data_IF_174181707273
#
_entry.id   IF_174181707273
#
_cell.length_a   1.000
_cell.length_b   1.000
_cell.length_c   1.000
_cell.angle_alpha   90.00
_cell.angle_beta   90.00
_cell.angle_gamma   90.00
#
_symmetry.space_group_name_H-M   'P 1'
#
loop_
_entity.id
_entity.type
_entity.pdbx_description
1 polymer ?
#
# COMPACT_ATOMS: atom_id res chain seq x y z
N UNK A 1 -24.41 2.76 -8.95
CA UNK A 1 -24.39 3.72 -10.46
C UNK A 1 -25.09 5.00 -10.26
N UNK A 2 -26.50 5.06 -10.41
CA UNK A 2 -26.94 6.06 -10.46
C UNK A 2 -27.29 7.05 -9.47
N UNK A 3 -27.12 6.34 -8.16
CA UNK A 3 -27.32 6.86 -6.72
C UNK A 3 -25.81 8.10 -6.75
N UNK A 4 -24.56 7.92 -7.16
CA UNK A 4 -23.48 7.89 -7.42
C UNK A 4 -23.38 9.71 -8.01
N UNK A 5 -23.73 9.01 -9.19
CA UNK A 5 -24.50 10.19 -10.13
C UNK A 5 -25.16 11.63 -9.57
N UNK A 6 -26.16 11.24 -9.36
CA UNK A 6 -26.97 12.23 -8.08
C UNK A 6 -26.28 12.65 -7.72
N UNK A 7 -25.56 12.18 -6.67
CA UNK A 7 -24.91 12.82 -5.57
C UNK A 7 -23.73 13.78 -6.25
N UNK A 8 -23.34 13.53 -7.16
CA UNK A 8 -22.03 13.97 -8.17
C UNK A 8 -22.91 15.56 -8.71
N UNK A 9 -24.33 15.39 -9.06
CA UNK A 9 -24.99 16.27 -10.14
C UNK A 9 -25.08 17.50 -8.73
N UNK A 10 -25.84 16.99 -7.56
CA UNK A 10 -26.21 17.48 -6.59
C UNK A 10 -25.12 18.50 -6.01
N UNK A 11 -23.90 18.03 -5.82
CA UNK A 11 -22.86 18.62 -5.19
C UNK A 11 -22.28 19.80 -6.02
N UNK A 12 -22.23 19.32 -7.61
CA UNK A 12 -21.75 20.58 -8.84
C UNK A 12 -23.10 21.51 -8.96
N UNK A 13 -23.94 21.46 -8.18
CA UNK A 13 -24.94 22.26 -8.08
C UNK A 13 -25.05 23.25 -7.23
N UNK A 14 -24.51 22.74 -6.04
CA UNK A 14 -24.52 23.61 -4.96
C UNK A 14 -22.83 24.51 -5.06
N UNK A 15 -21.82 23.89 -5.75
CA UNK A 15 -20.87 24.66 -6.05
C UNK A 15 -21.25 26.15 -7.16
N UNK A 16 -21.55 25.39 -8.30
CA UNK A 16 -22.55 26.33 -8.53
C UNK A 16 -23.00 27.62 -8.46
N UNK A 17 -23.98 27.48 -7.37
CA UNK A 17 -24.61 28.58 -6.33
C UNK A 17 -23.83 28.97 -6.22
N UNK A 18 -23.36 28.76 -5.05
CA UNK A 18 -22.22 29.72 -4.18
C UNK A 18 -21.14 30.25 -5.16
N UNK A 19 -20.40 29.76 -6.16
CA UNK A 19 -19.91 30.93 -7.24
C UNK A 19 -20.70 31.86 -7.76
N UNK A 20 -21.81 31.66 -7.99
CA UNK A 20 -22.95 32.49 -8.74
C UNK A 20 -22.97 33.15 -7.26
N UNK A 21 -23.36 33.26 -6.22
CA UNK A 21 -23.82 34.15 -5.15
C UNK A 21 -22.61 34.85 -4.75
N UNK A 22 -21.02 33.99 -4.79
CA UNK A 22 -20.03 34.85 -4.46
C UNK A 22 -19.57 35.98 -5.57
N UNK A 23 -19.80 35.72 -6.95
CA UNK A 23 -20.10 36.58 -7.96
C UNK A 23 -21.07 37.73 -7.94
N UNK A 24 -22.14 37.61 -7.70
CA UNK A 24 -22.45 38.31 -6.78
C UNK A 24 -22.19 39.35 -6.03
N UNK A 25 -22.06 38.54 -4.81
CA UNK A 25 -21.52 40.01 -4.18
C UNK A 25 -20.16 40.32 -3.95
N UNK A 26 -19.65 39.92 -5.09
CA UNK A 26 -18.31 40.47 -5.82
C UNK A 26 -18.99 42.32 -6.43
N UNK A 27 -19.83 41.67 -7.12
CA UNK A 27 -20.21 42.83 -8.19
C UNK A 27 -21.20 43.80 -7.32
N UNK A 28 -21.62 43.54 -6.52
CA UNK A 28 -22.55 44.44 -5.54
C UNK A 28 -21.39 45.45 -5.32
N UNK A 29 -20.29 45.01 -4.10
CA UNK A 29 -19.13 45.80 -3.41
C UNK A 29 -18.47 46.29 -5.31
N UNK A 30 -17.94 46.08 -6.16
CA UNK A 30 -17.47 46.85 -7.19
C UNK A 30 -18.57 48.41 -7.31
N UNK A 31 -19.72 47.82 -7.76
CA UNK A 31 -20.79 48.87 -7.83
C UNK A 31 -20.87 50.16 -6.40
N UNK A 32 -20.45 49.62 -5.66
CA UNK A 32 -20.54 50.51 -4.58
C UNK A 32 -19.49 51.17 -4.47
N UNK A 33 -18.07 50.57 -5.30
CA UNK A 33 -17.17 51.56 -5.06
C UNK A 33 -16.76 52.57 -5.76
N UNK A 34 -17.88 52.13 -7.68
CA UNK A 34 -17.95 52.87 -8.40
C UNK A 34 -18.61 53.74 -8.17
N UNK A 35 -19.74 53.84 -7.42
CA UNK A 35 -20.85 55.11 -6.94
C UNK A 35 -19.83 56.19 -5.94
N UNK A 36 -18.99 55.84 -4.87
CA UNK A 36 -18.22 56.32 -4.51
C UNK A 36 -17.49 57.23 -4.75
N UNK A 37 -16.42 56.39 -5.96
CA UNK A 37 -15.59 57.30 -7.38
C UNK A 37 -16.87 58.23 -7.55
N UNK A 38 -17.53 58.61 -8.41
CA UNK A 38 -18.63 59.19 -8.80
C UNK A 38 -19.07 60.42 -7.99
N UNK A 39 -19.23 60.04 -6.78
CA UNK A 39 -19.97 60.91 -5.33
C UNK A 39 -18.13 61.74 -5.75
N UNK A 40 -17.30 61.14 -5.44
CA UNK A 40 -16.59 62.04 -5.19
C UNK A 40 -15.75 62.97 -6.56
N UNK A 41 -15.86 62.29 -7.53
CA UNK A 41 -15.79 63.42 -8.67
C UNK A 41 -16.65 64.18 -9.16
N UNK A 42 -18.14 64.07 -8.62
CA UNK A 42 -19.45 65.33 -8.47
C UNK A 42 -18.74 65.90 -7.58
N UNK A 43 -18.64 65.67 -6.40
CA UNK A 43 -18.47 66.82 -5.22
C UNK A 43 -17.16 67.74 -5.70
N UNK A 44 -16.11 67.39 -6.38
CA UNK A 44 -14.81 67.99 -6.41
C UNK A 44 -15.34 68.74 -8.20
N UNK A 45 -16.13 68.42 -8.86
CA UNK A 45 -16.68 69.24 -9.94
C UNK A 45 -17.67 70.49 -9.58
N UNK A 46 -18.67 69.85 -8.37
CA UNK A 46 -19.31 71.01 -7.76
C UNK A 46 -18.10 72.27 -7.23
N UNK A 47 -17.27 71.53 -6.40
CA UNK A 47 -16.41 72.72 -5.48
C UNK A 47 -16.06 73.92 -6.70
N UNK A 48 -15.39 73.21 -7.77
CA UNK A 48 -14.57 73.61 -8.97
C UNK A 48 -15.64 74.49 -9.39
N UNK A 49 -16.96 74.32 -9.87
CA UNK A 49 -18.06 75.13 -10.35
C UNK A 49 -17.47 76.22 -9.50
N UNK A 50 -18.25 75.85 -8.02
CA UNK A 50 -18.41 76.51 -7.18
C UNK A 50 -17.57 78.06 -6.91
N UNK A 51 -15.97 77.15 -6.97
CA UNK A 51 -14.63 78.23 -7.01
C UNK A 51 -14.84 79.21 -8.30
N UNK A 52 -14.76 78.39 -9.59
CA UNK A 52 -14.68 79.45 -10.65
C UNK A 52 -15.81 80.58 -10.65
N UNK A 53 -16.97 79.88 -10.35
CA UNK A 53 -18.44 80.28 -10.44
C UNK A 53 -18.08 81.99 -9.56
N UNK A 54 -18.08 81.70 -8.49
CA UNK A 54 -17.82 82.61 -7.34
C UNK A 54 -16.52 83.53 -7.67
N UNK A 55 -15.16 83.26 -8.23
CA UNK A 55 -14.16 83.86 -8.20
C UNK A 55 -14.99 85.06 -10.18
N UNK A 56 -15.64 84.58 -10.84
CA UNK A 56 -16.49 84.78 -12.17
C UNK A 56 -17.61 86.12 -11.45
N UNK A 57 -17.90 85.88 -10.49
CA UNK A 57 -18.98 86.35 -10.19
C UNK A 57 -18.77 87.88 -9.26
N UNK A 58 -17.61 87.68 -8.67
CA UNK A 58 -16.79 88.68 -7.63
C UNK A 58 -16.36 89.27 -8.50
N UNK A 59 -15.58 88.52 -9.54
CA UNK A 59 -14.88 89.40 -10.78
C UNK A 59 -16.25 90.61 -11.79
N UNK A 60 -17.14 89.94 -12.34
CA UNK A 60 -18.04 90.70 -12.65
C UNK A 60 -18.84 91.43 -11.96
N UNK A 61 -19.32 91.27 -10.62
CA UNK A 61 -19.72 92.13 -9.34
C UNK A 61 -19.46 93.33 -9.13
N UNK A 62 -18.02 93.24 -9.28
CA UNK A 62 -16.46 94.35 -9.13
C UNK A 62 -16.47 95.14 -10.36
N UNK A 63 -16.86 94.51 -11.47
CA UNK A 63 -17.05 95.40 -13.18
C UNK A 63 -18.13 95.71 -13.27
N UNK A 64 -19.40 95.42 -12.70
CA UNK A 64 -20.85 96.00 -12.80
C UNK A 64 -20.99 97.32 -12.13
N UNK A 65 -20.76 97.18 -10.54
CA UNK A 65 -20.39 97.58 -9.32
C UNK A 65 -19.60 99.25 -9.97
N UNK A 66 -18.32 98.93 -10.82
CA UNK A 66 -17.28 99.71 -11.27
C UNK A 66 -17.79 101.03 -12.35
N UNK A 67 -19.45 100.30 -12.93
CA UNK A 67 -20.09 100.70 -14.24
C UNK A 67 -21.35 101.56 -13.37
N UNK A 68 -21.87 101.08 -12.20
CA UNK A 68 -23.04 101.46 -11.50
C UNK A 68 -22.46 102.73 -10.98
N UNK A 69 -21.27 102.51 -10.71
CA UNK A 69 -20.45 103.93 -9.90
C UNK A 69 -20.09 104.94 -10.39
N UNK A 70 -20.10 104.75 -11.70
CA UNK A 70 -19.45 106.57 -12.63
C UNK A 70 -20.69 107.13 -12.52
N UNK A 71 -21.79 106.61 -12.14
CA UNK A 71 -23.07 107.84 -12.23
C UNK A 71 -23.25 108.24 -10.81
N UNK A 72 -22.76 107.90 -9.77
CA UNK A 72 -22.82 108.07 -8.00
C UNK A 72 -21.83 107.57 -7.70
N UNK A 73 -20.41 109.07 -7.76
CA UNK A 73 -19.92 109.54 -6.33
C UNK A 73 -19.11 108.00 -5.73
N UNK A 74 -18.29 107.38 -5.88
CA UNK A 74 -17.64 106.78 -4.94
C UNK A 74 -16.21 105.79 -5.33
N UNK A 75 -15.68 106.41 -6.40
CA UNK A 75 -14.51 106.65 -7.28
C UNK A 75 -13.31 106.68 -6.19
N UNK A 76 -13.54 106.77 -4.73
CA UNK A 76 -12.33 106.91 -3.39
C UNK A 76 -11.89 106.02 -3.10
N UNK A 77 -12.98 105.05 -2.92
CA UNK A 77 -12.40 103.50 -2.35
C UNK A 77 -12.43 102.69 -3.50
N UNK A 78 -12.66 102.51 -4.32
CA UNK A 78 -11.63 101.92 -5.30
C UNK A 78 -10.45 102.31 -5.49
N UNK A 79 -10.22 104.01 -6.00
CA UNK A 79 -9.13 104.11 -5.90
C UNK A 79 -8.07 104.10 -4.73
N UNK A 80 -8.32 103.74 -3.27
CA UNK A 80 -7.62 103.43 -2.63
C UNK A 80 -7.46 102.26 -2.23
N UNK A 81 -8.44 101.38 -3.09
CA UNK A 81 -8.29 99.45 -2.99
C UNK A 81 -7.02 99.29 -4.35
N UNK A 82 -6.83 100.29 -5.30
CA UNK A 82 -6.43 99.96 -6.21
C UNK A 82 -4.62 101.05 -5.66
N UNK A 83 -4.78 101.83 -5.04
CA UNK A 83 -3.82 102.10 -4.41
C UNK A 83 -2.95 101.57 -3.69
N UNK A 84 -3.62 100.51 -2.78
CA UNK A 84 -3.13 99.74 -1.77
C UNK A 84 -2.36 98.99 -2.76
N UNK A 85 -3.16 97.92 -3.61
CA UNK A 85 -2.23 97.27 -4.70
C UNK A 85 -1.02 97.49 -5.36
N UNK A 86 -1.69 99.02 -5.54
CA UNK A 86 0.00 99.00 -6.61
C UNK A 86 1.06 99.69 -5.53
N UNK A 87 0.56 100.30 -4.59
CA UNK A 87 2.13 100.30 -3.06
C UNK A 87 2.71 99.07 -3.02
N UNK A 88 2.10 97.71 -2.45
CA UNK A 88 2.82 96.51 -2.40
C UNK A 88 3.25 95.81 -4.09
N UNK A 89 2.53 96.31 -5.09
CA UNK A 89 2.99 95.56 -6.56
C UNK A 89 4.44 96.29 -7.52
N UNK A 90 4.17 97.62 -6.84
CA UNK A 90 4.93 98.97 -7.14
C UNK A 90 4.91 98.86 -8.96
N UNK A 91 3.77 98.24 -9.67
CA UNK A 91 2.84 98.46 -11.02
C UNK A 91 2.13 99.47 -11.33
N UNK A 92 2.70 100.44 -12.32
CA UNK A 92 1.64 101.27 -12.63
C UNK A 92 0.46 101.41 -13.55
N UNK A 93 1.00 100.23 -14.54
CA UNK A 93 -0.47 99.77 -15.50
C UNK A 93 -1.24 98.23 -14.86
N UNK A 94 -2.54 98.97 -14.59
CA UNK A 94 -3.64 98.15 -14.45
C UNK A 94 -3.48 97.13 -15.18
N UNK A 95 -3.22 97.26 -16.56
CA UNK A 95 -3.60 96.11 -17.67
C UNK A 95 -2.47 94.82 -17.55
N UNK A 96 -0.80 95.37 -16.87
CA UNK A 96 0.17 94.45 -16.76
C UNK A 96 0.05 93.77 -15.53
N UNK A 97 -0.82 94.74 -14.06
CA UNK A 97 -1.43 94.08 -12.91
C UNK A 97 -2.22 93.01 -13.14
N UNK A 98 -2.93 92.97 -14.15
CA UNK A 98 -4.34 92.04 -14.66
C UNK A 98 -3.45 90.54 -15.03
N UNK A 99 -3.12 91.53 -16.19
CA UNK A 99 -1.84 89.75 -16.73
C UNK A 99 -0.95 89.16 -16.37
N UNK A 100 -0.36 89.91 -15.33
CA UNK A 100 0.85 88.98 -13.80
C UNK A 100 -0.48 88.21 -13.08
N UNK A 101 -1.11 88.35 -12.51
CA UNK A 101 -2.19 87.90 -11.98
C UNK A 101 -2.63 87.19 -12.26
N UNK A 102 -3.33 86.93 -13.95
CA UNK A 102 -3.68 85.85 -14.76
C UNK A 102 -2.22 84.57 -15.58
N UNK A 103 -1.53 85.31 -15.19
CA UNK A 103 -0.66 84.17 -15.22
C UNK A 103 0.22 83.68 -13.84
N UNK A 104 -0.29 84.47 -13.02
CA UNK A 104 -0.07 83.12 -11.72
C UNK A 104 -0.78 82.68 -11.26
N UNK A 105 -2.22 82.74 -11.53
CA UNK A 105 -3.45 81.92 -11.44
C UNK A 105 -3.20 80.52 -12.50
N UNK A 106 -2.93 81.15 -13.61
CA UNK A 106 -2.70 79.85 -14.27
C UNK A 106 -1.49 78.72 -14.00
N UNK A 107 -0.41 79.54 -13.44
CA UNK A 107 0.90 78.82 -12.72
C UNK A 107 0.03 78.02 -11.74
N UNK A 108 -0.83 78.67 -11.12
CA UNK A 108 -1.52 78.02 -9.79
C UNK A 108 -2.25 76.62 -10.20
N UNK A 109 -2.83 77.28 -11.35
CA UNK A 109 -4.02 76.25 -11.60
C UNK A 109 -3.36 75.15 -12.09
N UNK A 110 -2.12 74.86 -13.00
CA UNK A 110 -1.32 74.28 -13.41
C UNK A 110 -0.76 73.69 -12.55
N UNK A 111 -0.43 73.84 -11.62
CA UNK A 111 0.53 73.42 -9.99
C UNK A 111 -0.72 72.36 -9.54
N UNK A 112 -1.89 72.35 -9.25
CA UNK A 112 -3.04 72.12 -8.47
C UNK A 112 -3.62 71.29 -9.51
N UNK A 113 -3.55 70.94 -10.70
CA UNK A 113 -3.51 69.79 -11.60
C UNK A 113 -2.53 68.87 -11.58
N UNK A 114 -1.46 69.28 -11.75
CA UNK A 114 -0.35 68.57 -11.54
C UNK A 114 0.00 68.06 -9.87
N UNK A 115 -0.48 68.36 -8.77
CA UNK A 115 -0.77 67.79 -7.30
C UNK A 115 -2.02 66.68 -7.70
N UNK A 116 -2.99 67.23 -8.17
CA UNK A 116 -4.39 66.28 -8.27
C UNK A 116 -3.34 65.06 -8.88
N UNK A 117 -2.74 65.30 -10.19
CA UNK A 117 -2.44 63.99 -11.08
C UNK A 117 -1.34 62.92 -10.12
N UNK A 118 -0.64 63.50 -9.30
CA UNK A 118 0.44 63.13 -8.38
C UNK A 118 -0.45 62.29 -7.31
N UNK A 119 -1.36 62.51 -6.81
CA UNK A 119 -2.43 62.11 -5.60
C UNK A 119 -3.30 60.83 -6.43
N UNK A 120 -3.74 61.17 -7.36
CA UNK A 120 -4.33 60.04 -8.32
C UNK A 120 -3.35 58.71 -8.63
N UNK A 121 -2.38 59.19 -9.05
CA UNK A 121 -1.36 57.74 -9.00
C UNK A 121 -1.03 57.54 -8.22
N UNK A 122 -0.94 58.12 -7.05
CA UNK A 122 -0.11 57.48 -5.61
C UNK A 122 -1.53 56.51 -4.92
N UNK A 123 -2.80 56.77 -5.37
CA UNK A 123 -4.08 55.93 -4.79
C UNK A 123 -4.03 54.96 -5.71
N UNK A 124 -3.54 55.03 -7.09
CA UNK A 124 -3.60 53.99 -7.75
C UNK A 124 -2.63 52.77 -7.63
N UNK A 125 -1.24 53.43 -7.17
CA UNK A 125 -0.37 52.56 -6.82
C UNK A 125 -0.52 51.90 -5.39
N UNK A 126 -1.25 52.70 -4.70
CA UNK A 126 -1.21 52.15 -3.69
C UNK A 126 -2.69 51.15 -3.37
N UNK A 127 -3.45 50.99 -4.58
CA UNK A 127 -4.52 50.29 -4.70
C UNK A 127 -3.56 48.80 -5.71
N UNK A 128 -3.04 49.04 -6.06
CA UNK A 128 -1.93 48.09 -7.10
C UNK A 128 -0.95 47.28 -6.18
N UNK A 129 -0.25 48.14 -4.88
CA UNK A 129 0.39 47.51 -4.13
C UNK A 129 -0.91 46.14 -2.82
N UNK A 130 -1.82 46.81 -2.29
CA UNK A 130 -2.16 46.06 -1.68
C UNK A 130 -3.33 44.68 -2.59
N UNK A 131 -3.45 44.75 -3.78
CA UNK A 131 -3.89 43.76 -4.73
C UNK A 131 -2.62 42.69 -4.38
N UNK A 132 -1.75 43.15 -5.02
CA UNK A 132 -0.11 42.33 -5.12
C UNK A 132 0.32 41.65 -3.53
N UNK A 133 -0.02 42.46 -2.68
CA UNK A 133 -0.13 41.87 -1.30
C UNK A 133 -0.97 40.63 -1.25
N UNK A 134 -2.61 41.14 -1.55
CA UNK A 134 -3.31 40.07 -1.52
C UNK A 134 -3.19 38.80 -2.48
N UNK A 135 -2.66 38.96 -3.30
CA UNK A 135 -1.83 37.59 -4.66
C UNK A 135 -0.71 36.73 -3.97
N UNK A 136 0.14 37.83 -3.21
CA UNK A 136 1.43 36.98 -2.69
C UNK A 136 0.84 36.45 -1.44
N UNK A 137 -0.15 36.79 -0.35
CA UNK A 137 -0.66 35.69 0.96
C UNK A 137 -1.96 34.75 0.15
N UNK A 138 -2.02 34.92 -0.70
CA UNK A 138 -2.91 33.66 -1.22
C UNK A 138 -2.54 32.52 -1.75
N UNK A 139 -1.45 32.98 -2.91
CA UNK A 139 -0.58 31.94 -3.19
C UNK A 139 0.32 31.14 -1.95
N UNK A 140 0.54 31.97 -1.28
CA UNK A 140 1.41 31.42 0.17
C UNK A 140 0.68 30.34 0.85
N UNK A 141 -0.56 30.74 1.09
CA UNK A 141 -1.69 29.75 1.57
C UNK A 141 -1.88 28.46 0.73
N UNK A 142 -1.79 29.02 -0.74
CA UNK A 142 -2.02 27.85 -1.51
C UNK A 142 -0.89 26.70 -1.68
N UNK A 143 0.35 27.17 -1.64
CA UNK A 143 1.75 26.47 -1.98
C UNK A 143 1.27 25.77 -0.49
N UNK A 144 1.03 26.09 0.80
CA UNK A 144 1.37 25.52 1.89
C UNK A 144 0.03 24.08 1.78
N UNK A 145 -0.70 24.42 1.10
CA UNK A 145 -2.34 23.62 1.65
C UNK A 145 -1.67 22.36 0.41
N UNK A 146 -0.64 22.81 -0.67
CA UNK A 146 -0.63 21.90 -1.71
C UNK A 146 0.91 21.00 -1.07
N UNK A 147 1.81 21.82 -0.13
CA UNK A 147 2.66 21.04 0.58
C UNK A 147 2.06 19.45 1.49
N UNK A 148 1.49 20.48 2.23
CA UNK A 148 0.58 19.22 3.10
C UNK A 148 0.06 18.62 2.47
N UNK A 149 -0.85 18.27 1.40
CA UNK A 149 -1.40 17.26 0.79
C UNK A 149 -0.53 16.52 -0.34
N UNK A 150 0.74 16.94 -0.51
CA UNK A 150 2.07 16.54 -1.52
C UNK A 150 2.29 15.36 -0.11
N UNK A 151 2.75 15.79 1.39
CA UNK A 151 3.35 15.38 2.15
C UNK A 151 2.60 14.03 2.91
N UNK A 152 1.11 14.58 2.65
CA UNK A 152 0.26 13.11 2.86
C UNK A 152 0.52 12.25 2.15
N UNK A 153 0.07 12.27 0.35
CA UNK A 153 0.47 11.81 -0.67
C UNK A 153 1.73 11.06 -0.38
N UNK A 154 2.71 11.79 0.07
CA UNK A 154 4.62 10.69 -0.03
C UNK A 154 3.96 9.67 1.25
N UNK A 155 3.80 10.43 2.34
CA UNK A 155 3.50 9.34 3.88
C UNK A 155 2.91 8.08 3.10
N UNK A 156 1.76 8.49 2.59
CA UNK A 156 0.90 7.40 1.77
C UNK A 156 1.60 6.05 0.79
N UNK A 157 2.23 6.83 -0.05
CA UNK A 157 3.15 5.77 -0.61
C UNK A 157 4.08 5.17 0.13
N UNK A 158 4.85 5.98 0.87
CA UNK A 158 6.19 5.53 2.45
C UNK A 158 5.44 3.83 2.56
N UNK A 159 3.99 4.37 3.40
CA UNK A 159 3.57 2.87 4.30
C UNK A 159 3.06 1.75 2.80
N UNK A 160 2.40 2.20 1.51
CA UNK A 160 1.99 0.85 0.75
C UNK A 160 3.68 0.39 0.45
N UNK A 161 5.00 1.37 0.18
CA UNK A 161 5.96 0.67 -0.04
C UNK A 161 6.33 -0.21 1.04
N UNK A 162 6.39 0.00 2.06
CA UNK A 162 6.46 -0.72 3.07
C UNK A 162 5.65 -2.01 3.47
N UNK A 163 4.26 -1.90 3.30
CA UNK A 163 4.00 -2.65 3.07
C UNK A 163 4.31 -3.68 2.04
N UNK A 164 4.39 -3.61 1.10
CA UNK A 164 4.69 -4.39 0.19
C UNK A 164 6.19 -4.99 -0.06
N UNK A 165 6.98 -4.12 0.84
CA UNK A 165 8.44 -4.60 0.94
C UNK A 165 8.75 -5.75 2.14
N UNK A 166 7.48 -5.49 3.09
CA UNK A 166 7.46 -6.71 3.67
C UNK A 166 6.53 -7.57 3.70
N UNK A 167 5.19 -7.60 2.58
CA UNK A 167 4.58 -9.01 2.19
C UNK A 167 5.46 -9.98 1.42
N UNK A 168 6.32 -9.21 0.45
CA UNK A 168 7.46 -9.30 -0.52
C UNK A 168 8.47 -10.31 0.04
N UNK A 169 9.26 -9.71 1.69
CA UNK A 169 10.07 -10.16 2.16
C UNK A 169 9.76 -11.51 2.87
N UNK A 170 8.13 -11.53 3.67
CA UNK A 170 7.29 -12.46 3.80
C UNK A 170 7.48 -14.11 2.71
N UNK A 171 7.25 -13.74 1.62
CA UNK A 171 7.56 -14.38 0.34
C UNK A 171 8.64 -15.00 0.28
N UNK A 172 9.63 -14.02 -0.17
CA UNK A 172 11.30 -14.69 -0.20
C UNK A 172 11.63 -15.20 1.07
N UNK A 173 11.19 -15.22 1.73
CA UNK A 173 11.43 -16.35 3.27
C UNK A 173 10.95 -17.92 2.95
N UNK A 174 9.53 -17.50 2.61
CA UNK A 174 8.51 -18.68 2.28
C UNK A 174 9.28 -19.63 1.25
N UNK A 175 9.72 -19.01 0.38
CA UNK A 175 10.19 -19.05 -1.11
C UNK A 175 11.96 -20.13 -0.48
N UNK A 176 12.84 -19.52 0.45
CA UNK A 176 13.74 -20.39 0.95
C UNK A 176 13.75 -21.32 1.55
N UNK A 177 12.62 -21.40 2.42
CA UNK A 177 12.33 -22.66 3.32
C UNK A 177 11.83 -23.77 2.30
N UNK A 178 10.91 -23.29 1.44
CA UNK A 178 10.18 -24.51 0.39
C UNK A 178 11.64 -24.71 -0.49
N UNK A 179 12.60 -24.37 -1.29
CA UNK A 179 13.98 -24.61 -1.49
C UNK A 179 14.63 -25.34 -0.23
N UNK A 180 15.08 -25.24 0.55
CA UNK A 180 15.44 -26.14 1.69
C UNK A 180 14.76 -27.22 2.11
N UNK A 181 13.46 -27.52 2.42
CA UNK A 181 12.55 -28.61 2.02
C UNK A 181 12.65 -29.28 0.66
N UNK A 182 12.78 -28.83 -0.25
CA UNK A 182 13.50 -29.70 -1.40
C UNK A 182 14.85 -29.96 -1.46
N UNK A 183 15.55 -29.64 -0.97
CA UNK A 183 17.13 -29.70 -1.13
C UNK A 183 16.63 -31.25 0.08
N UNK A 184 16.44 -30.96 1.27
CA UNK A 184 16.41 -32.36 2.04
C UNK A 184 15.29 -33.66 0.80
N UNK A 185 14.72 -33.02 0.94
CA UNK A 185 13.37 -34.11 0.05
C UNK A 185 14.54 -34.92 -1.28
N UNK A 186 15.27 -34.20 -1.98
CA UNK A 186 16.02 -34.91 -2.76
C UNK A 186 17.08 -35.67 -2.60
N UNK A 187 17.44 -34.81 -1.21
CA UNK A 187 18.97 -35.84 -0.52
C UNK A 187 18.18 -37.87 0.40
N UNK A 188 16.96 -37.13 0.50
CA UNK A 188 16.35 -38.38 1.47
C UNK A 188 15.68 -39.39 0.53
N UNK A 189 15.40 -39.02 -0.64
CA UNK A 189 15.05 -40.13 -1.96
C UNK A 189 16.57 -40.68 -2.33
N UNK A 190 17.37 -39.74 -2.70
CA UNK A 190 18.44 -40.45 -3.13
C UNK A 190 19.27 -42.01 -1.96
N UNK A 191 19.06 -41.37 -0.67
CA UNK A 191 20.21 -41.91 0.17
C UNK A 191 19.00 -43.36 0.43
N UNK A 192 17.87 -43.32 0.00
CA UNK A 192 16.78 -44.45 -0.01
C UNK A 192 16.87 -45.45 -1.02
N UNK A 193 16.96 -44.63 -2.29
CA UNK A 193 17.04 -45.52 -3.71
C UNK A 193 18.54 -45.86 -3.48
N UNK A 194 19.72 -45.20 -2.84
CA UNK A 194 21.18 -46.03 -2.49
C UNK A 194 20.94 -47.24 -2.01
N UNK A 195 20.42 -46.94 -0.78
CA UNK A 195 19.89 -48.17 0.58
C UNK A 195 19.33 -49.08 0.19
N UNK A 196 18.32 -49.15 -1.06
CA UNK A 196 17.14 -50.53 -1.07
C UNK A 196 18.00 -50.90 -2.50
N UNK A 197 18.97 -50.07 -2.77
CA UNK A 197 19.34 -50.90 -4.12
C UNK A 197 19.06 -51.00 -5.52
N UNK A 198 17.91 -49.70 -5.58
CA UNK A 198 16.75 -49.20 -6.73
C UNK A 198 18.12 -49.36 -7.77
N UNK A 199 17.65 -49.98 -9.29
CA UNK A 199 18.50 -49.86 -10.54
C UNK A 199 18.20 -48.19 -11.37
N UNK A 200 19.12 -47.17 -10.98
CA UNK A 200 18.95 -46.07 -11.22
C UNK A 200 18.94 -45.50 -12.99
N UNK A 201 19.63 -46.88 -13.49
CA UNK A 201 19.93 -46.86 -14.96
C UNK A 201 18.46 -46.79 -15.97
N UNK A 202 17.66 -47.43 -15.30
CA UNK A 202 16.34 -47.43 -16.17
C UNK A 202 15.76 -45.90 -16.11
N UNK A 203 16.11 -44.94 -14.99
CA UNK A 203 15.62 -43.50 -14.84
C UNK A 203 16.57 -42.84 -15.77
N UNK A 204 17.74 -42.61 -15.33
CA UNK A 204 18.74 -41.91 -15.92
C UNK A 204 19.10 -42.06 -17.61
N UNK A 205 18.63 -42.93 -17.95
CA UNK A 205 18.88 -43.63 -19.63
C UNK A 205 17.65 -42.99 -20.37
N UNK A 206 16.22 -42.79 -19.49
CA UNK A 206 15.38 -41.96 -20.35
C UNK A 206 15.22 -40.80 -20.58
N UNK A 207 16.18 -39.67 -19.02
CA UNK A 207 16.10 -38.56 -19.13
C UNK A 207 17.87 -37.92 -19.85
N UNK A 208 17.96 -39.00 -20.25
CA UNK A 208 19.62 -38.20 -21.37
C UNK A 208 21.00 -38.46 -20.30
N UNK A 209 20.83 -39.18 -19.24
CA UNK A 209 22.05 -39.74 -18.56
C UNK A 209 22.59 -38.46 -17.39
N UNK A 210 21.21 -37.62 -17.26
CA UNK A 210 21.20 -36.35 -15.89
C UNK A 210 20.78 -37.04 -14.86
N UNK A 211 22.21 -37.46 -14.24
CA UNK A 211 22.76 -38.29 -12.58
C UNK A 211 22.20 -37.73 -11.99
N UNK A 212 21.23 -38.34 -10.92
CA UNK A 212 20.33 -37.80 -9.33
C UNK A 212 19.25 -37.60 -9.55
N UNK A 213 18.73 -37.23 -8.08
CA UNK A 213 17.63 -36.59 -8.16
C UNK A 213 16.90 -35.18 -8.09
N UNK A 214 16.43 -34.87 -8.83
CA UNK A 214 15.79 -33.76 -9.40
C UNK A 214 14.16 -33.29 -9.26
N UNK A 215 13.63 -32.33 -9.08
CA UNK A 215 12.10 -32.34 -8.99
C UNK A 215 11.20 -32.70 -10.10
N UNK A 216 11.73 -32.70 -11.16
CA UNK A 216 11.13 -33.22 -12.41
C UNK A 216 10.99 -34.50 -12.24
N UNK A 217 12.13 -35.21 -11.97
CA UNK A 217 12.37 -36.66 -11.77
C UNK A 217 12.27 -37.49 -10.49
N UNK A 218 11.69 -36.24 -9.92
CA UNK A 218 11.51 -37.10 -8.37
C UNK A 218 10.32 -38.24 -7.60
N UNK A 219 9.12 -38.07 -8.70
CA UNK A 219 8.28 -39.01 -8.64
C UNK A 219 8.46 -40.35 -9.12
N UNK A 220 9.74 -39.85 -10.44
CA UNK A 220 9.64 -41.24 -10.88
C UNK A 220 10.53 -41.98 -10.27
N UNK A 221 11.57 -41.72 -9.09
CA UNK A 221 12.19 -42.04 -8.61
C UNK A 221 11.46 -42.90 -6.77
N UNK A 222 10.51 -42.12 -6.91
CA UNK A 222 9.27 -42.54 -5.59
C UNK A 222 8.90 -43.59 -6.33
N UNK A 223 8.34 -44.17 -7.64
CA UNK A 223 7.59 -44.95 -8.31
C UNK A 223 8.68 -46.15 -8.27
N UNK A 224 10.15 -46.16 -8.62
CA UNK A 224 11.05 -47.19 -8.35
C UNK A 224 11.33 -47.66 -7.13
N UNK A 225 11.00 -46.75 -6.01
CA UNK A 225 11.55 -47.24 -4.40
C UNK A 225 10.14 -48.14 -3.92
N UNK A 226 9.20 -47.77 -4.85
CA UNK A 226 7.99 -48.45 -4.53
C UNK A 226 7.94 -49.69 -5.37
N UNK A 227 8.39 -49.95 -6.25
CA UNK A 227 7.98 -51.17 -7.21
C UNK A 227 9.24 -51.97 -6.65
N UNK A 228 10.36 -51.90 -6.32
CA UNK A 228 11.30 -52.07 -5.15
C UNK A 228 11.15 -53.07 -4.05
N UNK A 229 10.30 -51.98 -3.55
CA UNK A 229 9.73 -52.35 -1.93
C UNK A 229 8.91 -53.75 -2.00
N UNK A 230 8.02 -53.56 -2.66
CA UNK A 230 6.28 -54.41 -3.32
C UNK A 230 7.51 -56.22 -3.45
N UNK A 231 9.16 -55.65 -4.58
CA UNK A 231 9.35 -56.88 -4.84
C UNK A 231 9.91 -57.55 -3.86
N UNK A 232 10.81 -56.99 -2.59
CA UNK A 232 11.39 -57.23 -1.63
C UNK A 232 10.18 -57.78 -0.27
N UNK A 233 9.44 -57.32 -0.41
CA UNK A 233 8.10 -57.38 0.35
C UNK A 233 7.51 -59.21 0.21
N UNK A 234 7.57 -59.06 -1.16
CA UNK A 234 6.72 -60.75 -1.72
C UNK A 234 8.10 -61.54 -1.73
N UNK A 235 8.99 -61.21 -1.95
CA UNK A 235 10.13 -61.95 -1.43
C UNK A 235 10.33 -62.84 -0.08
N UNK A 236 9.97 -61.46 0.75
CA UNK A 236 10.29 -61.88 2.09
C UNK A 236 9.01 -63.02 2.64
N UNK A 237 7.56 -62.44 2.09
CA UNK A 237 6.31 -63.53 2.64
C UNK A 237 6.77 -64.88 1.99
N UNK A 238 7.04 -64.70 1.03
CA UNK A 238 7.49 -66.63 0.26
C UNK A 238 8.64 -67.06 1.02
N UNK A 239 9.65 -66.31 1.59
CA UNK A 239 10.06 -66.90 2.24
C UNK A 239 10.15 -67.22 4.15
N UNK A 240 8.95 -66.35 4.42
CA UNK A 240 8.60 -66.76 5.90
C UNK A 240 7.45 -67.93 6.10
N UNK A 241 6.45 -68.14 4.34
CA UNK A 241 5.37 -68.44 4.64
C UNK A 241 5.86 -70.20 3.94
N UNK A 242 7.07 -70.53 3.06
CA UNK A 242 7.63 -71.80 2.59
C UNK A 242 7.68 -72.48 3.78
N UNK A 243 8.47 -72.06 5.03
CA UNK A 243 8.87 -73.03 6.23
C UNK A 243 7.26 -73.79 6.56
N UNK A 244 6.13 -72.89 6.75
CA UNK A 244 4.63 -73.34 7.38
C UNK A 244 3.93 -74.43 6.32
N UNK A 245 4.29 -74.02 4.57
CA UNK A 245 3.89 -74.93 3.87
C UNK A 245 4.67 -76.78 4.06
N UNK A 246 6.36 -76.41 3.61
CA UNK A 246 6.71 -78.07 4.34
C UNK A 246 6.31 -78.31 4.92
N UNK A 247 6.06 -77.42 6.47
CA UNK A 247 5.92 -78.19 7.46
C UNK A 247 4.11 -79.02 7.72
N UNK A 248 3.03 -78.28 6.97
CA UNK A 248 2.18 -78.97 6.67
C UNK A 248 2.13 -80.38 5.65
N UNK A 249 3.09 -80.04 4.13
CA UNK A 249 3.33 -81.31 3.17
C UNK A 249 4.27 -82.21 4.14
N UNK A 250 5.06 -82.01 5.36
CA UNK A 250 5.50 -83.48 5.88
C UNK A 250 4.75 -84.24 6.91
N UNK A 251 3.78 -83.40 7.57
CA UNK A 251 2.84 -83.62 8.40
C UNK A 251 1.93 -84.38 7.97
N UNK A 252 1.14 -83.86 6.55
CA UNK A 252 0.26 -84.81 5.48
C UNK A 252 0.97 -85.93 4.65
N UNK A 253 2.39 -85.83 4.40
CA UNK A 253 3.01 -87.20 4.06
C UNK A 253 3.20 -87.86 5.00
N UNK A 254 3.21 -87.59 6.42
CA UNK A 254 3.31 -88.50 7.70
C UNK A 254 2.27 -89.17 8.02
N UNK A 255 1.24 -88.58 7.67
CA UNK A 255 -0.05 -89.25 7.96
C UNK A 255 -1.09 -90.37 6.90
N UNK A 256 0.16 -89.85 6.07
CA UNK A 256 -0.29 -90.86 4.78
C UNK A 256 0.36 -91.91 5.12
N UNK A 257 1.75 -91.94 5.25
CA UNK A 257 2.78 -93.01 5.71
C UNK A 257 1.87 -94.32 6.70
N UNK A 258 1.38 -93.42 7.82
CA UNK A 258 0.49 -93.79 8.59
C UNK A 258 -0.71 -94.82 8.00
N UNK A 259 -1.02 -94.38 7.47
CA UNK A 259 -2.94 -94.72 6.72
C UNK A 259 -1.91 -96.21 6.10
N UNK A 260 -1.25 -95.90 4.97
CA UNK A 260 -1.09 -97.01 4.41
C UNK A 260 -0.10 -98.25 5.14
N UNK A 261 0.72 -97.82 6.34
CA UNK A 261 1.45 -98.87 7.06
C UNK A 261 -0.32 -99.70 7.72
N UNK A 262 -1.15 -98.87 8.26
CA UNK A 262 -2.47 -99.86 8.44
C UNK A 262 -2.95 -100.50 7.94
N UNK A 263 -3.33 -100.10 6.83
CA UNK A 263 -3.99 -100.87 5.66
C UNK A 263 -2.66 -101.89 4.86
N UNK A 264 -1.68 -101.81 4.99
CA UNK A 264 -1.29 -102.90 4.87
C UNK A 264 -1.22 -103.66 5.75
N UNK A 265 -0.91 -103.55 7.32
CA UNK A 265 -1.08 -104.17 8.41
C UNK A 265 -1.93 -105.15 8.72
N UNK A 266 -3.52 -104.38 7.91
CA UNK A 266 -4.75 -105.22 8.70
C UNK A 266 -5.20 -106.25 7.43
N UNK A 267 -4.26 -105.56 5.68
CA UNK A 267 -4.42 -107.06 4.39
C UNK A 267 -3.41 -108.24 5.12
N UNK A 268 -2.43 -108.21 5.73
CA UNK A 268 -1.78 -108.85 6.25
C UNK A 268 -2.17 -110.33 7.73
N UNK A 269 -3.11 -109.38 8.14
CA UNK A 269 -4.18 -109.83 8.95
C UNK A 269 -5.53 -110.91 8.89
N UNK A 270 -6.10 -110.11 8.24
CA UNK A 270 -7.12 -111.17 7.48
C UNK A 270 -6.57 -112.39 6.61
N UNK A 271 -5.84 -112.39 6.14
CA UNK A 271 -5.17 -113.56 5.03
C UNK A 271 -4.24 -114.68 6.32
N UNK A 272 -4.03 -114.51 7.58
CA UNK A 272 -3.50 -115.38 8.30
C UNK A 272 -4.56 -115.52 9.61
N UNK A 273 -5.80 -114.92 9.67
CA UNK A 273 -7.11 -115.45 10.70
C UNK A 273 -8.09 -116.59 9.85
N UNK A 274 -7.74 -117.06 8.69
CA UNK A 274 -8.50 -117.69 8.27
C UNK A 274 -7.66 -119.30 8.44
N UNK A 275 -6.32 -119.64 8.62
CA UNK A 275 -5.40 -120.73 8.94
C UNK A 275 -5.12 -121.38 9.51
N UNK A 276 -5.32 -120.49 11.06
CA UNK A 276 -4.80 -121.33 12.04
C UNK A 276 -5.41 -121.78 13.47
N UNK A 277 -6.94 -122.47 13.03
CA UNK A 277 -7.50 -122.75 14.15
C UNK A 277 -7.44 -124.46 14.18
N UNK A 278 -6.00 -125.28 14.61
CA UNK A 278 -5.94 -126.37 15.13
C UNK A 278 -4.38 -126.37 15.48
N UNK A 279 -4.22 -126.49 16.68
CA UNK A 279 -2.69 -126.81 17.29
C UNK A 279 -2.71 -126.72 18.87
N UNK A 280 -2.56 -127.33 19.95
CA UNK A 280 -2.40 -127.15 21.25
C UNK A 280 -1.01 -126.98 21.65
N UNK A 281 -0.44 -126.53 22.83
CA UNK A 281 0.76 -126.63 23.70
C UNK A 281 1.75 -126.86 22.75
N UNK A 282 3.32 -125.68 23.16
CA UNK A 282 4.09 -126.43 24.59
C UNK A 282 4.58 -125.04 25.20
N UNK A 283 5.40 -125.45 26.44
CA UNK A 283 5.68 -124.82 27.23
C UNK A 283 7.23 -124.61 26.88
N UNK A 284 7.61 -123.24 27.42
CA UNK A 284 9.28 -122.85 27.55
C UNK A 284 8.96 -122.05 28.76
N UNK A 285 9.34 -121.85 29.95
CA UNK A 285 9.49 -120.67 31.08
C UNK A 285 11.11 -120.02 30.90
N UNK A 286 10.98 -118.75 31.03
CA UNK A 286 12.12 -118.29 31.66
C UNK A 286 12.05 -116.42 32.14
N UNK A 287 11.35 -116.27 33.44
CA UNK A 287 12.15 -115.68 34.22
C UNK A 287 12.45 -114.09 33.88
N UNK A 288 12.02 -113.56 34.54
CA UNK A 288 12.28 -112.21 35.40
C UNK A 288 13.57 -111.31 34.78
N UNK A 289 12.90 -109.67 35.00
CA UNK A 289 13.42 -108.71 35.55
C UNK A 289 12.76 -107.18 35.43
N UNK A 290 12.62 -106.83 36.33
CA UNK A 290 12.19 -105.54 36.59
C UNK A 290 13.25 -105.34 37.86
N UNK A 291 13.47 -104.14 38.45
CA UNK A 291 13.45 -102.67 37.93
C UNK A 291 14.87 -101.91 38.21
N UNK A 292 14.41 -100.39 37.58
CA UNK A 292 14.95 -98.87 38.51
C UNK A 292 14.30 -98.27 38.73
N UNK A 293 13.33 -97.25 39.22
CA UNK A 293 13.33 -95.90 39.46
C UNK A 293 14.41 -95.11 40.37
N UNK A 294 15.32 -93.78 40.55
CA UNK A 294 15.19 -92.84 42.10
C UNK A 294 15.46 -92.12 41.32
N UNK A 295 14.92 -90.56 41.47
CA UNK A 295 15.77 -89.70 42.53
C UNK A 295 16.82 -88.52 41.84
N UNK A 296 16.69 -87.46 41.45
CA UNK A 296 16.56 -86.03 42.45
C UNK A 296 17.53 -86.23 43.51
N UNK A 297 18.21 -85.33 43.50
CA UNK A 297 18.27 -84.13 44.48
C UNK A 297 19.34 -82.63 43.88
N UNK A 298 19.35 -81.84 44.94
CA UNK A 298 19.53 -80.44 44.47
C UNK A 298 21.00 -80.11 44.52
N UNK A 299 21.30 -78.72 44.57
CA UNK A 299 21.91 -77.40 45.02
C UNK A 299 23.46 -77.66 44.90
N UNK A 300 23.73 -76.12 44.46
CA UNK A 300 25.71 -75.85 44.97
C UNK A 300 25.62 -74.45 44.26
N UNK A 301 25.00 -72.89 44.56
CA UNK A 301 25.62 -71.45 44.58
C UNK A 301 27.09 -71.54 44.99
N UNK A 302 27.95 -70.34 44.08
CA UNK A 302 28.45 -70.03 44.42
C UNK A 302 28.79 -68.93 43.23
N UNK A 303 28.79 -67.30 44.72
CA UNK A 303 29.17 -66.01 44.22
C UNK A 303 30.11 -65.98 43.75
N UNK A 304 30.63 -64.90 42.79
CA UNK A 304 31.60 -63.89 42.35
C UNK A 304 32.58 -63.92 42.54
N UNK A 305 33.60 -62.87 42.40
CA UNK A 305 33.49 -61.55 42.06
C UNK A 305 34.46 -61.22 41.08
N UNK A 306 34.72 -60.26 40.30
CA UNK A 306 34.68 -58.71 40.50
C UNK A 306 35.49 -57.90 39.84
N UNK A 307 35.80 -56.42 38.83
CA UNK A 307 37.01 -55.95 38.62
C UNK A 307 36.51 -55.46 37.33
N UNK A 308 36.84 -54.02 37.65
CA UNK A 308 36.60 -52.63 36.42
C UNK A 308 37.78 -52.11 36.27
N UNK A 309 38.22 -51.40 35.64
CA UNK A 309 39.00 -50.30 34.76
C UNK A 309 39.36 -49.95 33.51
N UNK A 310 39.36 -49.34 32.53
CA UNK A 310 39.26 -47.49 32.71
C UNK A 310 38.55 -47.22 32.00
#
# INVERSE_FOLDING_TARGET
MHSLQRVDAQCNLVVLREQSRKKQAQHAIEIENFKRSIDHDKRLKDFMRIKFDTQRVLAMDVFEAGRDETESGNGQTYEEAFHKIHEITKESDPDVLVRRFMEADDRKIALFSYVLEQTREIGRVQEDLEETKKKITLSYKECLHHEEDHQALVTKMKTELAEIQQETDGYRQKAKDMKMMQAQLHKGIDSMVTRIGCDRSRIENRLGNSAGVQSYNMMSYLRLMEQRISELLRIWSYIRLKPLELATESISKDSRWATETYLGSHRWKEEEEEKGKWRTNHVIDWKVRQPASFQSYRHGTVQNPGGTWH
#
